data_IF_166232213998
#
_entry.id   IF_166232213998
#
_cell.length_a   1.000
_cell.length_b   1.000
_cell.length_c   1.000
_cell.angle_alpha   90.00
_cell.angle_beta   90.00
_cell.angle_gamma   90.00
#
_symmetry.space_group_name_H-M   'P 1'
#
loop_
_entity.id
_entity.type
_entity.pdbx_description
1 polymer ?
#
# COMPACT_ATOMS: atom_id res chain seq x y z
N UNK A 1 -24.53 -6.10 -43.85
CA UNK A 1 -25.27 -6.15 -42.63
C UNK A 1 -24.03 -7.07 -41.73
N UNK A 2 -23.78 -8.10 -42.04
CA UNK A 2 -22.41 -8.92 -40.97
C UNK A 2 -21.19 -8.20 -41.05
N UNK A 3 -21.09 -7.39 -42.09
CA UNK A 3 -19.51 -6.62 -41.76
C UNK A 3 -19.63 -5.28 -40.50
N UNK A 4 -20.75 -4.87 -41.10
CA UNK A 4 -20.84 -3.70 -40.18
C UNK A 4 -20.96 -4.38 -38.73
N UNK A 5 -21.82 -5.52 -38.49
CA UNK A 5 -22.03 -6.05 -36.84
C UNK A 5 -20.73 -6.19 -36.26
N UNK A 6 -19.96 -6.74 -37.20
CA UNK A 6 -18.40 -7.28 -36.62
C UNK A 6 -18.01 -5.97 -36.19
N UNK A 7 -17.63 -4.66 -37.27
CA UNK A 7 -17.19 -3.50 -37.00
C UNK A 7 -17.42 -2.97 -35.41
N UNK A 8 -18.87 -3.14 -35.14
CA UNK A 8 -19.59 -2.38 -34.10
C UNK A 8 -18.89 -2.89 -32.68
N UNK A 9 -19.36 -4.07 -32.87
CA UNK A 9 -18.21 -5.43 -31.83
C UNK A 9 -16.94 -5.15 -31.60
N UNK A 10 -16.25 -4.54 -32.14
CA UNK A 10 -14.85 -4.46 -32.12
C UNK A 10 -14.58 -3.29 -31.61
N UNK A 11 -15.63 -2.11 -31.52
CA UNK A 11 -15.23 -0.77 -31.19
C UNK A 11 -15.76 -0.31 -29.65
N UNK A 12 -17.08 -1.72 -29.75
CA UNK A 12 -16.92 -2.14 -27.80
C UNK A 12 -16.21 -2.35 -27.25
N UNK A 13 -15.28 -3.58 -27.66
CA UNK A 13 -14.35 -4.25 -26.82
C UNK A 13 -13.15 -3.44 -26.89
N UNK A 14 -12.70 -2.75 -27.19
CA UNK A 14 -11.51 -1.25 -27.64
C UNK A 14 -12.05 -0.28 -26.34
N UNK A 15 -13.18 -0.55 -26.49
CA UNK A 15 -13.37 1.22 -24.95
C UNK A 15 -13.31 0.53 -23.74
N UNK A 16 -13.61 -0.78 -23.18
CA UNK A 16 -13.49 -1.42 -22.40
C UNK A 16 -12.25 -1.47 -21.42
N UNK A 17 -11.21 -1.06 -22.50
CA UNK A 17 -10.43 -1.01 -21.98
C UNK A 17 -9.38 -0.03 -21.69
N UNK A 18 -10.27 1.35 -21.87
CA UNK A 18 -9.83 2.58 -21.87
C UNK A 18 -10.04 3.21 -20.47
N UNK A 19 -11.20 2.44 -19.40
CA UNK A 19 -12.04 3.02 -19.06
C UNK A 19 -11.97 2.84 -17.63
N UNK A 20 -10.88 2.76 -17.13
CA UNK A 20 -10.11 2.30 -15.32
C UNK A 20 -10.41 4.03 -15.17
N UNK A 21 -11.39 4.59 -15.14
CA UNK A 21 -11.64 5.96 -14.52
C UNK A 21 -10.70 6.53 -13.54
N UNK A 22 -9.75 7.07 -13.41
CA UNK A 22 -8.67 6.83 -11.80
C UNK A 22 -9.73 7.75 -10.80
N UNK A 23 -10.05 7.06 -9.86
CA UNK A 23 -11.17 8.05 -8.40
C UNK A 23 -10.42 9.16 -8.03
N UNK A 24 -11.69 9.91 -8.16
CA UNK A 24 -10.95 10.83 -6.69
C UNK A 24 -10.10 11.00 -5.76
N UNK A 25 -9.50 11.17 -5.26
CA UNK A 25 -8.74 11.42 -4.19
C UNK A 25 -9.41 10.52 -2.84
N UNK A 26 -10.85 11.58 -3.06
CA UNK A 26 -11.72 11.79 -1.40
C UNK A 26 -12.75 10.38 -1.92
N UNK A 27 -12.51 9.48 -2.86
CA UNK A 27 -13.23 8.30 -2.91
C UNK A 27 -12.63 7.22 -2.91
N UNK A 28 -11.42 7.09 -2.93
CA UNK A 28 -10.50 6.35 -2.31
C UNK A 28 -10.56 5.65 -1.63
N UNK A 29 -11.18 4.00 -1.64
CA UNK A 29 -11.34 3.32 -0.39
C UNK A 29 -9.76 3.11 0.33
N UNK A 30 -9.32 3.26 1.77
CA UNK A 30 -8.10 3.11 2.31
C UNK A 30 -8.18 1.81 2.70
N UNK A 31 -9.24 1.12 3.16
CA UNK A 31 -9.15 0.45 3.53
C UNK A 31 -8.86 -1.23 2.78
N UNK A 32 -9.39 -1.27 1.28
CA UNK A 32 -8.99 -1.74 0.32
C UNK A 32 -7.38 -1.99 -0.13
N UNK A 33 -7.64 -0.14 0.10
CA UNK A 33 -5.64 0.00 -0.60
C UNK A 33 -4.92 -0.17 0.25
N UNK A 34 -5.29 -0.15 1.93
CA UNK A 34 -4.13 -0.58 2.86
C UNK A 34 -4.14 -2.38 2.77
N UNK A 35 -4.91 -3.22 1.99
CA UNK A 35 -5.13 -4.35 1.97
C UNK A 35 -3.96 -4.70 0.67
N UNK A 36 -4.38 -3.70 -0.64
CA UNK A 36 -3.52 -4.24 -1.42
C UNK A 36 -2.16 -4.37 -0.87
N UNK A 37 -1.76 -3.14 -0.34
CA UNK A 37 -0.40 -2.55 0.14
C UNK A 37 0.36 -3.05 1.41
N UNK A 38 -0.36 -3.90 2.02
CA UNK A 38 0.21 -4.65 3.37
C UNK A 38 -0.14 -6.15 3.42
N UNK A 39 0.94 -6.91 4.05
CA UNK A 39 1.22 -8.31 4.26
C UNK A 39 1.48 -8.59 5.81
N UNK A 40 1.07 -9.67 6.01
CA UNK A 40 0.80 -10.76 6.83
C UNK A 40 1.27 -12.17 7.00
N UNK A 41 2.59 -12.04 7.58
CA UNK A 41 3.38 -13.28 7.27
C UNK A 41 2.87 -14.40 8.29
N UNK A 42 2.23 -15.28 7.73
CA UNK A 42 1.55 -16.68 7.82
C UNK A 42 2.63 -17.53 8.85
N UNK A 43 4.13 -17.33 8.95
CA UNK A 43 5.04 -18.22 8.81
C UNK A 43 5.14 -18.56 10.50
N UNK A 44 4.76 -18.05 11.35
CA UNK A 44 5.06 -18.10 12.75
C UNK A 44 4.21 -18.16 13.61
N UNK A 45 3.01 -19.38 13.00
CA UNK A 45 2.01 -19.77 14.09
C UNK A 45 0.98 -18.74 14.23
N UNK A 46 0.11 -19.47 15.48
CA UNK A 46 -1.40 -18.63 15.68
C UNK A 46 -1.62 -17.78 17.10
N UNK A 47 0.01 -17.80 17.53
CA UNK A 47 0.02 -17.10 18.84
C UNK A 47 1.13 -16.01 18.01
N UNK A 48 1.48 -15.74 17.12
CA UNK A 48 2.08 -14.26 16.63
C UNK A 48 1.95 -13.70 15.36
N UNK A 49 1.34 -12.00 15.65
CA UNK A 49 1.39 -11.44 14.73
C UNK A 49 2.80 -10.66 13.53
N UNK A 50 3.06 -10.96 12.37
CA UNK A 50 4.32 -10.57 11.61
C UNK A 50 3.67 -9.81 10.79
N UNK A 51 3.26 -8.10 10.47
CA UNK A 51 3.11 -7.36 9.59
C UNK A 51 3.62 -6.83 8.50
N UNK A 52 4.41 -6.21 7.62
CA UNK A 52 4.74 -5.67 6.73
C UNK A 52 3.87 -4.75 6.16
N UNK A 53 4.14 -3.67 5.82
CA UNK A 53 3.07 -2.58 5.27
C UNK A 53 3.69 -1.53 4.33
N UNK A 54 3.66 -1.39 3.11
CA UNK A 54 4.57 -0.60 2.35
C UNK A 54 3.10 0.52 2.47
N UNK A 55 3.42 1.58 2.79
CA UNK A 55 2.76 3.01 2.93
C UNK A 55 3.39 3.82 1.71
N UNK A 56 2.29 4.00 0.86
CA UNK A 56 2.94 4.78 -0.60
C UNK A 56 2.23 6.35 -0.19
N UNK A 57 2.74 7.11 -1.07
CA UNK A 57 2.54 8.92 -0.95
C UNK A 57 0.43 8.33 -0.84
N UNK A 58 0.05 8.33 -2.23
CA UNK A 58 -1.24 8.51 -2.16
C UNK A 58 -2.18 7.53 -1.34
N UNK A 59 -1.58 6.97 -0.11
CA UNK A 59 -2.33 6.90 0.88
C UNK A 59 -2.50 8.43 1.58
N UNK A 60 -1.72 8.49 2.27
CA UNK A 60 -1.58 9.93 2.57
C UNK A 60 -2.21 11.17 1.95
N UNK A 61 -2.22 11.35 0.76
CA UNK A 61 -2.67 12.02 -0.15
C UNK A 61 -4.44 11.60 -0.18
N UNK A 62 -4.72 10.45 -0.02
CA UNK A 62 -6.12 10.07 0.37
C UNK A 62 -6.45 10.63 1.25
N UNK A 63 -6.24 10.30 2.26
CA UNK A 63 -6.32 10.68 3.66
C UNK A 63 -6.56 12.11 3.95
N UNK A 64 -5.35 13.03 3.89
CA UNK A 64 -5.48 14.61 3.90
C UNK A 64 -6.48 15.02 2.62
N UNK A 65 -7.18 14.29 1.73
CA UNK A 65 -8.11 14.79 0.90
C UNK A 65 -9.90 14.89 1.53
N UNK A 66 -9.80 13.74 2.32
CA UNK A 66 -10.81 13.63 3.12
C UNK A 66 -10.54 14.29 4.77
N UNK A 67 -9.67 14.31 4.69
CA UNK A 67 -9.51 14.93 6.45
C UNK A 67 -10.12 16.96 6.24
N UNK A 68 -11.28 16.81 7.23
CA UNK A 68 -11.30 18.86 7.20
C UNK A 68 -10.84 19.18 8.42
N UNK A 69 -9.77 18.59 9.05
CA UNK A 69 -9.86 19.13 10.26
C UNK A 69 -8.13 20.26 10.38
N UNK A 70 -7.62 19.57 9.53
CA UNK A 70 -6.40 20.40 9.34
C UNK A 70 -5.88 21.21 8.16
N UNK A 71 -4.97 22.32 8.19
CA UNK A 71 -5.33 23.10 7.00
C UNK A 71 -4.74 22.63 5.85
N UNK A 72 -4.60 23.53 4.74
CA UNK A 72 -4.24 22.53 3.47
C UNK A 72 -2.97 23.15 3.24
N UNK A 73 -2.19 24.15 4.52
CA UNK A 73 -0.89 24.52 4.57
C UNK A 73 -0.03 23.30 4.91
N UNK A 74 -0.94 22.98 6.27
CA UNK A 74 -0.39 21.42 6.53
C UNK A 74 -0.05 20.41 6.06
N UNK A 75 -1.16 19.89 5.49
CA UNK A 75 -1.38 18.58 4.60
C UNK A 75 -0.05 18.80 3.76
N UNK A 76 0.10 19.99 2.70
CA UNK A 76 0.76 20.38 2.02
C UNK A 76 2.01 20.03 2.16
N UNK A 77 2.43 20.63 3.53
CA UNK A 77 3.84 20.46 4.39
C UNK A 77 4.34 18.34 4.77
N UNK A 78 3.09 18.33 5.36
CA UNK A 78 3.25 17.22 5.61
C UNK A 78 3.30 16.04 4.09
N UNK A 79 3.02 16.60 2.45
CA UNK A 79 2.99 15.48 1.78
C UNK A 79 4.37 16.02 1.08
N UNK A 80 4.95 17.35 1.02
CA UNK A 80 6.02 17.81 0.56
C UNK A 80 7.36 17.00 1.46
N UNK A 81 6.90 16.53 2.98
CA UNK A 81 8.03 15.69 4.00
C UNK A 81 7.72 14.24 3.91
N UNK A 82 7.09 13.55 2.88
CA UNK A 82 6.79 12.28 2.12
C UNK A 82 7.41 12.35 0.60
N UNK A 83 7.61 13.70 -0.10
CA UNK A 83 8.36 12.87 -1.41
C UNK A 83 9.52 12.91 -1.51
N UNK A 84 9.53 11.53 -2.08
CA UNK A 84 10.74 10.76 -2.42
C UNK A 84 11.39 10.26 -1.44
N UNK A 85 10.30 9.91 -0.48
CA UNK A 85 10.43 8.46 0.22
C UNK A 85 9.53 7.37 0.35
N UNK A 86 9.96 6.10 0.41
CA UNK A 86 9.31 5.14 0.58
C UNK A 86 8.62 4.89 2.09
N UNK A 87 7.59 4.65 2.47
CA UNK A 87 7.62 4.15 4.14
C UNK A 87 7.10 3.17 4.26
N UNK A 88 7.86 1.72 4.84
CA UNK A 88 7.62 0.68 5.59
C UNK A 88 7.77 1.02 6.75
N UNK A 89 6.46 0.21 7.24
CA UNK A 89 5.94 -0.12 8.32
C UNK A 89 6.23 -2.13 8.69
N UNK A 90 7.11 -2.43 9.71
CA UNK A 90 6.90 -3.75 9.93
C UNK A 90 6.70 -3.31 11.66
N UNK A 91 5.42 -4.62 11.94
CA UNK A 91 4.83 -4.70 13.12
C UNK A 91 5.26 -6.53 13.59
N UNK A 92 5.88 -6.70 14.56
CA UNK A 92 5.65 -8.02 15.01
C UNK A 92 5.58 -8.08 16.88
N UNK A 93 5.01 -8.86 17.14
CA UNK A 93 4.40 -9.27 18.41
C UNK A 93 3.80 -10.54 18.40
N UNK A 94 4.30 -10.70 19.92
CA UNK A 94 3.43 -12.61 20.37
C UNK A 94 2.14 -12.31 20.89
N UNK A 95 1.20 -12.94 20.74
CA UNK A 95 -0.17 -13.31 21.04
C UNK A 95 -0.15 -13.98 22.41
N UNK A 96 -0.02 -13.80 23.39
CA UNK A 96 -0.40 -14.28 24.70
C UNK A 96 -1.88 -15.17 24.73
N UNK A 97 -1.85 -16.10 25.66
CA UNK A 97 -2.85 -17.21 25.54
C UNK A 97 -4.39 -16.30 26.07
N UNK A 98 -3.97 -14.92 26.71
CA UNK A 98 -5.21 -14.27 26.72
C UNK A 98 -5.45 -12.99 25.81
N UNK A 99 -5.20 -13.25 24.21
CA UNK A 99 -4.84 -12.42 24.03
C UNK A 99 -4.53 -11.06 24.05
N UNK A 100 -3.72 -10.62 24.67
CA UNK A 100 -2.84 -9.58 25.05
C UNK A 100 -1.06 -9.76 23.98
N UNK A 101 -0.32 -8.61 23.55
CA UNK A 101 0.16 -8.55 22.63
C UNK A 101 1.73 -7.93 22.91
N UNK A 102 2.28 -8.83 23.26
CA UNK A 102 3.55 -8.56 23.29
C UNK A 102 4.63 -8.16 22.20
N UNK A 103 4.59 -6.84 21.62
CA UNK A 103 5.27 -6.41 20.73
C UNK A 103 6.56 -6.39 20.80
N UNK A 104 7.80 -6.48 20.06
CA UNK A 104 9.37 -7.04 19.63
C UNK A 104 9.45 -4.96 19.75
N UNK A 105 10.64 -4.33 20.12
CA UNK A 105 11.24 -3.36 20.04
C UNK A 105 11.55 -3.21 18.45
N UNK A 106 11.93 -2.01 18.08
CA UNK A 106 12.89 -1.84 16.93
C UNK A 106 14.09 -2.43 16.87
N UNK A 107 14.88 -2.38 17.88
CA UNK A 107 16.10 -3.00 17.69
C UNK A 107 16.35 -4.15 17.46
N UNK A 108 14.77 -5.30 17.74
CA UNK A 108 14.78 -6.38 17.85
C UNK A 108 14.30 -7.24 16.47
N UNK A 109 13.57 -6.02 15.91
CA UNK A 109 13.21 -6.12 14.44
C UNK A 109 14.35 -5.90 13.29
N UNK A 110 15.25 -4.81 13.37
CA UNK A 110 16.06 -4.14 12.49
C UNK A 110 17.27 -5.42 12.59
N UNK A 111 17.38 -6.18 13.80
CA UNK A 111 18.62 -6.87 13.40
C UNK A 111 18.09 -8.14 13.13
N UNK A 112 16.65 -8.68 12.68
CA UNK A 112 16.12 -9.82 11.99
C UNK A 112 15.81 -9.84 11.00
N UNK A 113 15.63 -8.35 10.45
CA UNK A 113 14.92 -8.15 8.94
C UNK A 113 15.81 -8.02 7.78
N UNK A 114 15.39 -8.74 6.52
CA UNK A 114 16.41 -8.43 5.55
C UNK A 114 15.53 -7.85 4.72
N UNK A 115 16.31 -6.49 4.32
CA UNK A 115 15.32 -5.83 3.30
C UNK A 115 16.37 -5.61 1.66
N UNK A 116 15.46 -6.35 0.80
CA UNK A 116 16.02 -6.54 -0.06
C UNK A 116 15.04 -5.83 -1.75
N UNK A 117 15.05 -5.19 -2.55
CA UNK A 117 15.00 -4.27 -3.20
C UNK A 117 15.29 -4.84 -4.58
N UNK A 118 14.66 -4.78 -5.62
CA UNK A 118 14.99 -5.04 -7.12
C UNK A 118 15.08 -3.78 -7.88
N UNK A 119 16.10 -3.75 -8.22
CA UNK A 119 16.52 -2.58 -9.09
C UNK A 119 16.04 -2.31 -10.45
N UNK A 120 16.10 -1.57 -11.24
CA UNK A 120 15.26 -1.44 -12.87
C UNK A 120 16.07 -2.25 -13.90
N UNK A 121 17.06 -3.10 -13.39
CA UNK A 121 17.60 -4.15 -13.96
C UNK A 121 17.48 -5.77 -13.36
N UNK A 122 16.54 -5.74 -12.65
CA UNK A 122 15.80 -7.05 -12.04
C UNK A 122 17.13 -7.54 -11.21
N UNK A 123 17.76 -7.25 -10.27
CA UNK A 123 19.29 -7.41 -9.29
C UNK A 123 18.23 -7.28 -8.48
N UNK A 124 18.43 -8.26 -7.07
CA UNK A 124 17.93 -7.99 -5.78
C UNK A 124 19.31 -7.23 -5.09
N UNK A 125 19.08 -5.81 -4.45
CA UNK A 125 20.15 -4.85 -4.08
C UNK A 125 19.96 -5.28 -2.45
N UNK A 126 20.76 -5.39 -1.33
CA UNK A 126 20.72 -5.35 0.02
C UNK A 126 20.27 -4.00 0.50
N UNK A 127 19.53 -3.76 1.48
CA UNK A 127 19.37 -1.92 1.81
C UNK A 127 20.30 -2.39 3.04
N UNK A 128 21.11 -1.62 3.21
CA UNK A 128 22.00 -1.68 4.67
C UNK A 128 21.13 -1.03 5.50
#
# INVERSE_FOLDING_TARGET
MKRLFISCMIILFATSAFAVERKALKEVDSDSFTTDTQVSFKATGDDNISIAWWIPNEFWMSLFARDTSTSDADKQAMLDSLSGVSLLAIVQADISPLGAFDFYSKDEIEKKVELLYVNGKGNNVELQ
#
